data_IF_668665726018
#
_entry.id   IF_668665726018
#
_cell.length_a   1.000
_cell.length_b   1.000
_cell.length_c   1.000
_cell.angle_alpha   90.00
_cell.angle_beta   90.00
_cell.angle_gamma   90.00
#
_symmetry.space_group_name_H-M   'P 1'
#
loop_
_entity.id
_entity.type
_entity.pdbx_description
1 polymer ?
#
# COMPACT_ATOMS: atom_id res chain seq x y z
N UNK A 1 -12.17 -48.00 -5.88
CA UNK A 1 -11.73 -47.32 -7.37
C UNK A 1 -10.66 -46.50 -6.97
N UNK A 2 -9.38 -46.67 -7.06
CA UNK A 2 -8.63 -45.60 -6.53
C UNK A 2 -8.35 -45.19 -7.82
N UNK A 3 -7.87 -43.36 -7.61
CA UNK A 3 -7.48 -42.26 -8.32
C UNK A 3 -6.30 -41.31 -7.44
N UNK A 4 -5.11 -42.37 -7.47
CA UNK A 4 -4.06 -41.39 -7.71
C UNK A 4 -3.68 -40.65 -8.85
N UNK A 5 -3.38 -39.29 -8.62
CA UNK A 5 -2.56 -38.78 -9.48
C UNK A 5 -1.85 -37.21 -8.97
N UNK A 6 -0.68 -37.45 -8.36
CA UNK A 6 0.36 -37.33 -9.20
C UNK A 6 0.82 -35.81 -9.13
N UNK A 7 1.85 -35.56 -7.96
CA UNK A 7 2.67 -34.14 -7.76
C UNK A 7 3.35 -34.83 -9.00
N UNK A 8 3.52 -33.56 -10.10
CA UNK A 8 4.97 -33.04 -10.75
C UNK A 8 6.29 -32.02 -9.85
N UNK A 9 7.21 -33.02 -9.72
CA UNK A 9 8.57 -32.18 -9.97
C UNK A 9 9.10 -31.02 -9.10
N UNK A 10 9.99 -31.06 -7.79
CA UNK A 10 10.78 -30.73 -7.60
C UNK A 10 11.38 -29.72 -8.40
N UNK A 11 11.30 -28.61 -8.43
CA UNK A 11 12.28 -27.44 -9.12
C UNK A 11 13.26 -27.15 -8.43
N UNK A 12 14.59 -27.98 -9.32
CA UNK A 12 16.01 -28.43 -8.66
C UNK A 12 16.53 -26.72 -8.50
N UNK A 13 16.65 -26.65 -7.50
CA UNK A 13 17.82 -25.37 -6.62
C UNK A 13 19.04 -25.26 -7.71
N UNK A 14 19.19 -24.37 -8.28
CA UNK A 14 20.02 -23.80 -9.12
C UNK A 14 21.22 -23.04 -7.62
N UNK A 15 22.02 -24.47 -7.32
CA UNK A 15 23.16 -23.09 -6.49
C UNK A 15 23.95 -22.51 -7.80
N UNK A 16 23.88 -20.78 -7.02
CA UNK A 16 24.68 -20.17 -8.21
C UNK A 16 25.82 -19.61 -6.91
N UNK A 17 27.48 -20.82 -7.29
CA UNK A 17 28.13 -20.22 -5.98
C UNK A 17 28.80 -18.98 -7.23
N UNK A 18 29.00 -18.32 -6.17
CA UNK A 18 29.29 -16.51 -6.47
C UNK A 18 31.36 -16.85 -5.91
N UNK A 19 32.17 -16.95 -6.93
CA UNK A 19 32.84 -16.38 -6.62
C UNK A 19 33.32 -14.88 -6.50
N UNK A 20 33.63 -15.23 -5.35
CA UNK A 20 33.94 -13.22 -4.84
C UNK A 20 35.78 -12.95 -5.18
N UNK A 21 36.09 -11.83 -6.02
CA UNK A 21 37.21 -11.74 -6.11
C UNK A 21 37.92 -11.31 -5.10
N UNK A 22 39.36 -12.16 -4.60
CA UNK A 22 40.21 -11.96 -3.57
C UNK A 22 40.93 -10.73 -4.07
N UNK A 23 40.57 -9.86 -2.82
CA UNK A 23 41.48 -8.93 -2.30
C UNK A 23 42.71 -7.98 -2.75
N UNK A 24 42.23 -6.51 -3.52
CA UNK A 24 42.92 -5.84 -3.77
C UNK A 24 43.73 -4.63 -2.17
N UNK A 25 43.19 -5.22 -1.19
CA UNK A 25 43.43 -4.64 0.03
C UNK A 25 44.75 -4.00 0.65
N UNK A 26 46.16 -5.03 -0.12
CA UNK A 26 46.90 -4.56 0.54
C UNK A 26 48.02 -3.44 0.08
N UNK A 27 47.69 -2.82 -0.90
CA UNK A 27 48.61 -1.64 -1.20
C UNK A 27 47.79 0.05 -0.68
N UNK A 28 46.45 0.01 -0.13
CA UNK A 28 46.14 1.23 0.64
C UNK A 28 47.02 1.68 1.93
N UNK A 29 47.28 0.08 2.67
CA UNK A 29 47.79 0.73 3.90
C UNK A 29 49.42 1.27 3.81
N UNK A 30 50.08 1.04 2.87
CA UNK A 30 51.05 1.15 2.77
C UNK A 30 51.77 2.79 2.29
N UNK A 31 50.76 3.55 1.41
CA UNK A 31 50.43 4.84 0.62
C UNK A 31 49.82 5.82 2.10
N UNK A 32 49.54 5.22 2.65
CA UNK A 32 48.15 6.04 4.02
C UNK A 32 49.46 6.24 4.80
N UNK A 33 50.62 5.07 5.25
CA UNK A 33 51.67 4.96 6.39
C UNK A 33 52.93 5.65 5.74
N UNK A 34 53.20 5.91 4.20
CA UNK A 34 54.23 7.37 3.74
C UNK A 34 53.80 8.49 4.16
N UNK A 35 52.49 8.76 3.58
CA UNK A 35 52.14 10.28 4.08
C UNK A 35 52.17 10.97 5.45
N UNK A 36 51.82 9.56 6.24
CA UNK A 36 51.75 10.52 7.90
C UNK A 36 53.31 10.74 8.32
N UNK A 37 54.33 9.26 7.74
CA UNK A 37 55.87 10.23 8.07
C UNK A 37 56.38 11.43 7.47
N UNK A 38 55.71 11.58 6.03
CA UNK A 38 55.69 13.04 5.51
C UNK A 38 55.27 14.39 6.40
N UNK A 39 53.88 14.45 6.43
CA UNK A 39 53.09 15.59 7.74
C UNK A 39 54.20 15.37 8.95
N UNK A 40 54.55 14.29 9.64
CA UNK A 40 55.72 14.02 10.64
C UNK A 40 56.51 15.07 10.43
N UNK A 41 57.45 14.79 9.74
CA UNK A 41 58.41 15.51 9.28
C UNK A 41 58.75 16.91 8.97
N UNK A 42 57.35 17.45 8.26
CA UNK A 42 56.98 18.58 8.07
C UNK A 42 56.66 19.37 9.27
N UNK A 43 56.03 19.02 10.24
CA UNK A 43 55.81 19.49 11.20
C UNK A 43 56.92 19.53 12.45
N UNK A 44 57.43 18.39 12.63
CA UNK A 44 59.02 18.80 13.33
C UNK A 44 59.69 20.35 12.86
N UNK A 45 60.21 20.43 11.54
CA UNK A 45 60.44 21.43 10.50
C UNK A 45 59.93 22.99 11.36
N UNK A 46 58.70 22.78 11.57
CA UNK A 46 58.07 23.72 11.87
C UNK A 46 57.81 24.73 13.11
N UNK A 47 58.10 23.27 14.14
CA UNK A 47 58.20 23.33 15.80
C UNK A 47 59.77 23.44 15.93
N UNK A 48 60.58 23.27 15.19
CA UNK A 48 62.21 24.01 15.46
C UNK A 48 62.13 25.10 15.18
N UNK A 49 62.03 25.84 14.49
CA UNK A 49 61.68 27.32 14.74
C UNK A 49 60.78 27.90 15.86
N UNK A 50 60.03 27.11 16.30
CA UNK A 50 58.83 27.87 17.15
C UNK A 50 59.65 27.81 18.40
N UNK A 51 60.84 27.10 18.83
CA UNK A 51 61.05 26.63 20.73
C UNK A 51 62.25 28.30 20.52
N UNK A 52 61.77 29.15 20.57
CA UNK A 52 62.24 30.61 20.59
C UNK A 52 61.35 30.96 22.27
N UNK A 53 61.95 29.90 23.58
CA UNK A 53 61.28 30.45 24.81
C UNK A 53 61.86 31.74 25.19
N UNK A 54 60.40 32.47 24.70
CA UNK A 54 59.80 33.63 25.37
C UNK A 54 58.76 34.13 25.48
N UNK A 55 57.74 33.84 26.53
CA UNK A 55 56.87 34.70 26.56
C UNK A 55 56.94 35.95 25.86
N UNK A 56 56.38 36.39 24.78
CA UNK A 56 56.46 37.77 24.51
C UNK A 56 56.38 38.58 25.36
N UNK A 57 56.71 39.90 26.05
CA UNK A 57 55.93 40.86 26.95
C UNK A 57 55.11 41.71 26.00
N UNK A 58 54.09 42.17 26.15
CA UNK A 58 53.46 42.84 25.81
C UNK A 58 53.87 44.37 25.43
N UNK A 59 55.44 44.62 25.28
CA UNK A 59 56.18 45.82 24.60
C UNK A 59 56.69 45.64 23.73
N UNK A 60 56.93 44.42 23.18
CA UNK A 60 57.79 43.65 21.74
C UNK A 60 57.16 44.69 20.68
N UNK A 61 58.25 45.18 20.09
CA UNK A 61 57.72 46.52 18.92
C UNK A 61 57.58 45.13 17.31
N UNK A 62 57.65 43.74 17.48
CA UNK A 62 57.28 43.04 16.71
C UNK A 62 56.63 42.30 16.87
N UNK A 63 55.34 42.45 17.91
CA UNK A 63 54.27 41.61 18.26
C UNK A 63 53.01 41.71 17.07
N UNK A 64 53.24 40.76 16.20
CA UNK A 64 52.29 41.02 14.92
C UNK A 64 50.86 40.49 15.55
N UNK A 65 49.82 41.25 15.50
CA UNK A 65 48.48 40.86 15.83
C UNK A 65 48.37 39.32 15.43
N UNK A 66 48.42 38.65 16.52
CA UNK A 66 47.69 37.40 16.61
C UNK A 66 46.14 37.66 15.87
N UNK A 67 45.86 37.75 14.79
CA UNK A 67 44.46 37.90 14.41
C UNK A 67 44.14 36.13 15.25
N UNK A 68 42.74 36.64 16.09
CA UNK A 68 42.04 35.93 16.43
C UNK A 68 41.34 34.75 15.40
N UNK A 69 42.61 33.93 14.93
CA UNK A 69 42.17 32.48 14.16
C UNK A 69 41.01 31.94 14.32
N UNK A 70 39.29 32.60 13.96
CA UNK A 70 38.18 32.47 14.80
C UNK A 70 37.87 30.64 14.53
N UNK A 71 37.67 30.37 15.90
CA UNK A 71 37.28 28.97 16.14
C UNK A 71 36.21 28.55 14.95
N UNK A 72 35.51 29.56 14.45
CA UNK A 72 34.32 28.76 13.32
C UNK A 72 34.96 28.58 11.80
N UNK A 73 35.93 29.27 11.79
CA UNK A 73 36.69 29.00 10.55
C UNK A 73 37.39 27.44 10.33
N UNK A 74 37.15 26.56 11.27
CA UNK A 74 37.77 25.37 10.93
C UNK A 74 36.23 24.73 10.92
N UNK A 75 35.24 24.68 10.90
CA UNK A 75 34.16 24.37 10.16
C UNK A 75 34.39 24.00 8.80
N UNK A 76 35.51 23.78 8.06
CA UNK A 76 35.39 23.11 6.38
C UNK A 76 34.15 22.15 6.85
N UNK A 77 33.17 22.79 5.67
CA UNK A 77 31.88 21.72 5.57
C UNK A 77 32.45 20.72 5.24
N UNK A 78 32.83 19.63 5.93
CA UNK A 78 32.20 18.17 5.41
C UNK A 78 30.64 17.97 5.09
N UNK A 79 30.85 17.52 3.96
CA UNK A 79 28.99 17.42 3.95
C UNK A 79 28.09 16.16 4.68
N UNK A 80 29.21 15.68 5.85
CA UNK A 80 28.41 14.85 6.59
C UNK A 80 26.69 15.26 7.46
N UNK A 81 26.89 16.71 8.09
CA UNK A 81 25.85 17.30 8.90
C UNK A 81 24.96 17.07 7.52
N UNK A 82 24.93 17.32 6.00
CA UNK A 82 23.99 17.22 5.02
C UNK A 82 23.58 15.97 4.41
N UNK A 83 24.50 15.03 4.48
CA UNK A 83 24.60 13.65 4.26
C UNK A 83 23.06 13.06 5.65
N UNK A 84 24.01 13.21 7.24
CA UNK A 84 23.12 12.59 8.05
C UNK A 84 21.58 13.16 8.05
N UNK A 85 21.22 14.58 7.84
CA UNK A 85 19.68 15.22 7.56
C UNK A 85 19.14 14.59 6.32
N UNK A 86 20.09 13.84 5.34
CA UNK A 86 19.40 13.31 3.39
C UNK A 86 18.92 11.99 4.82
N UNK A 87 19.71 11.36 5.54
CA UNK A 87 18.98 10.01 5.56
C UNK A 87 18.58 9.91 6.70
N UNK A 88 18.56 10.77 7.70
CA UNK A 88 17.47 10.77 8.27
C UNK A 88 15.83 11.44 8.06
N UNK A 89 15.67 12.04 7.03
CA UNK A 89 14.96 12.42 6.17
C UNK A 89 14.52 11.31 5.19
N UNK A 90 15.32 10.74 4.65
CA UNK A 90 14.47 9.39 4.11
C UNK A 90 13.86 8.21 4.85
N UNK A 91 14.76 8.06 6.02
CA UNK A 91 13.89 7.60 7.35
C UNK A 91 12.54 7.67 7.58
N UNK A 92 12.73 9.11 7.77
CA UNK A 92 11.48 9.88 8.33
C UNK A 92 10.26 9.19 7.21
N UNK A 93 10.61 9.54 6.52
CA UNK A 93 9.56 9.02 4.93
C UNK A 93 9.25 8.04 4.86
N UNK A 94 10.25 7.08 4.73
CA UNK A 94 9.76 5.48 4.87
C UNK A 94 8.77 5.13 6.02
N UNK A 95 9.36 5.69 7.23
CA UNK A 95 8.33 5.67 8.27
C UNK A 95 7.05 6.07 8.39
N UNK A 96 6.52 7.18 7.74
CA UNK A 96 5.32 8.08 7.33
C UNK A 96 4.54 6.52 6.16
N UNK A 97 5.26 6.39 5.03
CA UNK A 97 5.23 5.48 3.94
C UNK A 97 4.75 4.18 4.32
N UNK A 98 5.17 3.96 5.50
CA UNK A 98 4.94 2.05 6.11
C UNK A 98 3.48 2.26 6.92
N UNK A 99 3.29 3.18 7.81
CA UNK A 99 2.15 4.34 8.63
C UNK A 99 0.92 4.40 7.55
N UNK A 100 1.50 4.79 6.51
CA UNK A 100 0.10 4.82 5.58
C UNK A 100 -0.46 4.26 4.62
N UNK A 101 0.54 3.05 4.46
CA UNK A 101 0.08 1.34 3.99
C UNK A 101 -0.79 0.67 4.80
N UNK A 102 -0.42 0.87 6.40
CA UNK A 102 -1.19 0.09 7.09
C UNK A 102 -2.98 0.72 7.50
N UNK A 103 -2.60 2.12 7.28
CA UNK A 103 -3.90 2.49 7.16
C UNK A 103 -5.18 2.47 6.14
N UNK A 104 -4.75 2.11 5.17
CA UNK A 104 -5.15 1.65 4.12
C UNK A 104 -5.41 -0.08 3.99
N UNK A 105 -4.59 -0.52 4.84
CA UNK A 105 -5.13 -2.25 4.84
C UNK A 105 -6.19 -1.96 6.10
N UNK A 106 -6.02 -1.19 6.92
CA UNK A 106 -7.42 -1.16 8.31
C UNK A 106 -8.56 -0.62 7.35
N UNK A 107 -8.58 0.19 6.77
CA UNK A 107 -9.43 0.69 5.63
C UNK A 107 -10.12 -0.59 4.91
N UNK A 108 -9.40 -0.85 3.85
CA UNK A 108 -9.85 -2.26 3.45
C UNK A 108 -10.50 -3.24 3.93
N UNK A 109 -10.20 -3.48 4.90
CA UNK A 109 -10.51 -4.59 6.02
C UNK A 109 -11.66 -4.29 6.57
N UNK A 110 -12.06 -2.79 6.77
CA UNK A 110 -13.67 -2.35 7.44
C UNK A 110 -14.52 -2.44 6.01
N UNK A 111 -13.95 -2.15 4.60
CA UNK A 111 -15.27 -2.30 3.81
C UNK A 111 -15.32 -3.44 3.27
N UNK A 112 -14.10 -5.06 3.59
CA UNK A 112 -14.60 -5.43 3.52
C UNK A 112 -15.59 -6.31 4.19
N UNK A 113 -15.24 -6.22 5.74
CA UNK A 113 -16.71 -6.61 6.45
C UNK A 113 -17.73 -6.09 6.54
N UNK A 114 -17.82 -4.70 6.67
CA UNK A 114 -19.14 -4.21 5.68
C UNK A 114 -19.71 -4.80 4.63
N UNK A 115 -18.93 -4.94 3.67
CA UNK A 115 -19.54 -5.69 2.18
C UNK A 115 -19.86 -7.32 2.71
N UNK A 116 -19.24 -8.16 3.42
CA UNK A 116 -19.65 -9.25 3.98
C UNK A 116 -20.77 -9.16 4.93
N UNK A 117 -21.31 -8.17 5.67
CA UNK A 117 -22.32 -8.39 6.15
C UNK A 117 -23.59 -8.25 5.13
N UNK A 118 -23.60 -7.39 4.51
CA UNK A 118 -24.27 -6.68 3.37
C UNK A 118 -24.79 -7.74 2.31
N UNK A 119 -23.91 -8.68 1.90
CA UNK A 119 -23.92 -9.87 1.59
C UNK A 119 -24.73 -10.59 2.21
N UNK A 120 -24.13 -11.41 3.37
CA UNK A 120 -25.34 -11.85 4.41
C UNK A 120 -26.35 -11.96 4.71
N UNK A 121 -26.87 -10.29 5.11
CA UNK A 121 -28.05 -9.48 4.82
C UNK A 121 -28.90 -9.94 3.57
N UNK A 122 -28.39 -9.82 2.77
CA UNK A 122 -28.81 -10.31 1.49
C UNK A 122 -29.27 -11.18 1.23
N UNK A 123 -28.55 -12.59 1.31
CA UNK A 123 -28.81 -13.97 1.44
C UNK A 123 -29.53 -14.08 1.95
N UNK A 124 -30.00 -13.51 3.74
CA UNK A 124 -30.87 -14.42 4.41
C UNK A 124 -32.05 -13.57 4.36
N UNK A 125 -32.38 -12.23 3.79
CA UNK A 125 -33.52 -11.50 2.75
C UNK A 125 -34.43 -13.05 1.65
N UNK A 126 -32.90 -13.38 0.92
CA UNK A 126 -33.57 -14.30 -0.16
C UNK A 126 -33.58 -15.23 0.28
N UNK A 127 -33.61 -16.17 1.29
CA UNK A 127 -33.64 -17.36 1.79
C UNK A 127 -35.40 -17.21 2.17
N UNK A 128 -35.57 -16.27 2.97
CA UNK A 128 -37.14 -15.68 3.45
C UNK A 128 -37.84 -15.68 2.20
N UNK A 129 -37.53 -15.14 0.98
CA UNK A 129 -38.26 -14.49 -0.06
C UNK A 129 -38.71 -16.52 -0.45
N UNK A 130 -37.58 -17.11 -0.26
CA UNK A 130 -37.42 -18.30 -1.07
C UNK A 130 -38.48 -19.27 -0.51
N UNK A 131 -38.71 -19.13 1.24
CA UNK A 131 -39.48 -20.00 1.82
C UNK A 131 -40.99 -19.34 1.65
N UNK A 132 -40.66 -18.33 1.33
CA UNK A 132 -42.45 -17.34 1.42
C UNK A 132 -42.63 -17.69 -0.15
N UNK A 133 -42.24 -17.94 -0.78
CA UNK A 133 -42.33 -18.09 -2.12
C UNK A 133 -42.31 -19.88 -2.27
N UNK A 134 -42.14 -20.58 -1.65
CA UNK A 134 -42.18 -21.88 -1.29
C UNK A 134 -43.62 -22.09 -0.90
N UNK A 135 -43.95 -21.02 0.30
CA UNK A 135 -45.21 -21.10 0.93
C UNK A 135 -45.95 -21.27 -0.07
N UNK A 136 -46.56 -19.84 -0.84
CA UNK A 136 -47.24 -19.81 -1.85
C UNK A 136 -47.44 -20.48 -3.07
N UNK A 137 -46.75 -21.63 -3.55
CA UNK A 137 -46.62 -22.51 -4.65
C UNK A 137 -47.20 -23.90 -4.57
N UNK A 138 -47.90 -23.72 -2.97
CA UNK A 138 -48.92 -24.56 -2.58
C UNK A 138 -50.68 -24.21 -2.63
N UNK A 139 -50.87 -24.08 -4.19
CA UNK A 139 -52.30 -23.45 -4.50
C UNK A 139 -53.43 -23.90 -3.15
N UNK A 140 -53.53 -25.42 -3.03
CA UNK A 140 -54.23 -26.35 -2.25
C UNK A 140 -54.45 -25.74 -0.85
N UNK A 141 -53.34 -25.16 0.11
CA UNK A 141 -53.47 -24.29 1.50
C UNK A 141 -53.95 -23.10 0.87
N UNK A 142 -54.05 -22.09 0.14
CA UNK A 142 -54.67 -21.22 -0.63
C UNK A 142 -55.94 -21.29 -0.87
N UNK A 143 -56.45 -22.49 -1.24
CA UNK A 143 -57.77 -22.95 -1.34
C UNK A 143 -58.32 -23.10 -0.42
N UNK A 144 -57.91 -24.15 0.77
CA UNK A 144 -58.38 -24.42 2.23
C UNK A 144 -58.81 -23.39 2.74
N UNK A 145 -57.41 -22.50 3.17
CA UNK A 145 -57.41 -21.37 3.42
C UNK A 145 -58.74 -19.99 2.90
N UNK A 146 -58.98 -19.63 1.59
CA UNK A 146 -59.32 -19.54 1.08
C UNK A 146 -61.59 -19.74 0.95
N UNK A 147 -61.50 -21.09 1.01
CA UNK A 147 -62.71 -21.81 1.78
C UNK A 147 -63.34 -21.49 2.83
N UNK A 148 -62.49 -21.64 4.23
CA UNK A 148 -62.39 -21.91 5.64
C UNK A 148 -62.77 -20.43 5.89
N UNK A 149 -61.61 -19.60 5.66
CA UNK A 149 -62.35 -18.29 6.01
C UNK A 149 -63.15 -17.24 5.19
N UNK A 150 -62.62 -17.34 4.23
CA UNK A 150 -63.54 -16.20 2.98
C UNK A 150 -64.78 -16.84 2.28
N UNK A 151 -64.70 -18.29 3.28
CA UNK A 151 -66.46 -19.03 2.52
C UNK A 151 -66.24 -19.01 0.52
N UNK A 152 -65.18 -18.86 0.48
CA UNK A 152 -65.17 -18.71 -1.66
C UNK A 152 -65.08 -20.18 -1.50
N UNK A 153 -66.44 -20.95 -2.48
CA UNK A 153 -66.55 -21.83 -2.92
C UNK A 153 -65.76 -21.86 -4.30
N UNK A 154 -64.84 -22.82 -4.95
CA UNK A 154 -64.63 -22.99 -6.01
C UNK A 154 -65.73 -22.73 -7.18
N UNK A 155 -65.79 -21.50 -8.37
CA UNK A 155 -66.79 -21.88 -9.10
C UNK A 155 -66.73 -22.96 -10.26
N UNK A 156 -67.70 -23.38 -9.98
CA UNK A 156 -68.20 -24.63 -11.06
C UNK A 156 -68.45 -24.16 -12.08
N UNK A 157 -67.63 -25.31 -13.18
CA UNK A 157 -66.91 -25.23 -14.59
C UNK A 157 -67.97 -24.47 -15.10
N UNK A 158 -69.21 -24.74 -15.17
CA UNK A 158 -70.57 -24.44 -15.24
C UNK A 158 -70.47 -23.00 -15.42
N UNK A 159 -70.21 -22.11 -15.15
CA UNK A 159 -70.13 -20.74 -14.78
C UNK A 159 -69.18 -20.12 -15.57
N UNK A 160 -68.13 -21.01 -15.91
CA UNK A 160 -66.92 -20.53 -16.79
C UNK A 160 -66.90 -19.60 -18.11
N UNK A 161 -67.44 -18.61 -18.42
CA UNK A 161 -67.62 -18.04 -19.67
C UNK A 161 -66.53 -17.85 -20.63
N UNK A 162 -65.90 -18.46 -21.28
CA UNK A 162 -64.43 -18.22 -21.92
C UNK A 162 -64.86 -17.25 -23.26
N UNK A 163 -64.13 -15.63 -22.37
CA UNK A 163 -64.58 -14.91 -23.53
C UNK A 163 -63.23 -14.97 -24.67
N UNK A 164 -63.73 -15.35 -26.31
CA UNK A 164 -62.60 -15.54 -26.89
C UNK A 164 -62.46 -13.93 -27.91
N UNK A 165 -61.64 -13.52 -27.17
CA UNK A 165 -61.25 -12.16 -27.68
C UNK A 165 -60.79 -12.16 -29.29
N UNK A 166 -61.47 -11.88 -30.77
CA UNK A 166 -60.93 -11.16 -31.85
C UNK A 166 -60.01 -10.55 -31.41
N UNK A 167 -58.41 -11.24 -32.23
CA UNK A 167 -57.37 -10.18 -32.51
C UNK A 167 -57.73 -9.08 -32.97
N UNK A 168 -57.58 -7.71 -32.26
CA UNK A 168 -57.86 -6.85 -32.34
C UNK A 168 -56.66 -6.11 -33.19
N UNK A 169 -57.83 -6.09 -34.94
CA UNK A 169 -57.00 -5.50 -35.99
C UNK A 169 -56.53 -3.86 -35.88
N UNK A 170 -55.31 -4.05 -35.90
CA UNK A 170 -55.11 -2.50 -36.04
C UNK A 170 -55.70 -1.38 -36.12
N UNK A 171 -55.41 -1.03 -34.17
CA UNK A 171 -55.57 0.11 -33.74
C UNK A 171 -54.60 1.15 -33.55
N UNK A 172 -53.59 0.92 -34.43
CA UNK A 172 -52.38 1.40 -34.18
C UNK A 172 -51.36 2.04 -35.25
N UNK A 173 -52.43 2.70 -36.10
CA UNK A 173 -51.98 3.71 -37.73
C UNK A 173 -52.49 4.65 -37.12
N UNK A 174 -52.91 5.26 -36.31
CA UNK A 174 -53.83 6.75 -36.41
C UNK A 174 -53.68 7.81 -35.89
N UNK A 175 -52.01 7.54 -35.13
CA UNK A 175 -51.59 8.84 -34.05
C UNK A 175 -50.33 9.20 -34.22
N UNK A 176 -50.00 9.21 -35.24
CA UNK A 176 -48.86 10.46 -35.95
C UNK A 176 -49.25 11.32 -36.75
N UNK A 177 -49.58 12.49 -35.94
CA UNK A 177 -49.69 13.54 -36.77
C UNK A 177 -50.57 14.76 -35.73
N UNK A 178 -49.16 15.90 -35.59
CA UNK A 178 -48.96 16.95 -34.94
C UNK A 178 -48.26 17.07 -33.41
N UNK A 179 -47.31 17.62 -33.64
CA UNK A 179 -46.66 18.33 -33.00
C UNK A 179 -45.06 18.95 -33.83
N UNK A 180 -45.43 19.70 -34.83
CA UNK A 180 -44.57 20.89 -35.13
C UNK A 180 -44.91 22.21 -34.68
N UNK A 181 -44.94 22.98 -33.81
CA UNK A 181 -44.42 24.36 -33.79
C UNK A 181 -43.91 25.08 -32.63
#
# INVERSE_FOLDING_TARGET
>A
MARRNAQPASEAQRQVVVTLPRSRRRGESDALAARRRKQRAQKASEDEGARAHGWGRAEDPDARPRTPRGLLQRRRANGTPLLLFTVLAVLTAVGLARVSARIEVLQAANEITELSEQQKRLLDRKRRLETERAYLRRPERVAEQAAARLGMVPAPPTRIQRIELEPAADAGAAHETGATR
#
